data_IF_788144245196
#
_entry.id   IF_788144245196
#
_cell.length_a   1.000
_cell.length_b   1.000
_cell.length_c   1.000
_cell.angle_alpha   90.00
_cell.angle_beta   90.00
_cell.angle_gamma   90.00
#
_symmetry.space_group_name_H-M   'P 1'
#
loop_
_entity.id
_entity.type
_entity.pdbx_description
1 polymer ?
#
# COMPACT_ATOMS: atom_id res chain seq x y z
N UNK A 1 3.35 -8.34 37.39
CA UNK A 1 2.32 -7.54 36.44
C UNK A 1 2.52 -7.62 35.20
N UNK A 2 1.42 -8.16 34.80
CA UNK A 2 1.89 -8.79 32.96
C UNK A 2 1.78 -7.53 31.96
N UNK A 3 3.69 -8.37 31.15
CA UNK A 3 3.34 -6.96 30.15
C UNK A 3 2.72 -6.86 29.22
N UNK A 4 1.75 -7.86 29.06
CA UNK A 4 0.51 -7.68 28.23
C UNK A 4 -0.60 -6.57 28.53
N UNK A 5 -0.77 -6.24 29.63
CA UNK A 5 -1.56 -5.48 29.96
C UNK A 5 -1.47 -4.13 29.78
N UNK A 6 -0.29 -3.91 29.62
CA UNK A 6 0.20 -2.09 29.18
C UNK A 6 0.00 -2.10 27.84
N UNK A 7 0.36 -3.44 26.87
CA UNK A 7 0.38 -2.86 25.29
C UNK A 7 -0.86 -2.64 24.82
N UNK A 8 -2.08 -3.61 25.64
CA UNK A 8 -3.77 -3.01 24.87
C UNK A 8 -4.16 -2.12 25.48
N UNK A 9 -3.72 -1.15 26.97
CA UNK A 9 -4.29 0.61 26.76
C UNK A 9 -4.06 1.50 25.97
N UNK A 10 -3.09 1.10 25.19
CA UNK A 10 -2.74 2.61 24.51
C UNK A 10 -1.91 2.25 23.37
N UNK A 11 -2.40 0.96 22.55
CA UNK A 11 -2.00 0.32 21.45
C UNK A 11 -2.85 -0.76 20.42
N UNK A 12 -2.80 0.29 18.80
CA UNK A 12 -3.09 -0.58 17.87
C UNK A 12 -2.91 -1.77 17.45
N UNK A 13 -1.76 -2.35 18.29
CA UNK A 13 -0.88 -3.28 17.93
C UNK A 13 -1.33 -4.85 17.35
N UNK A 14 -1.98 -5.02 16.46
CA UNK A 14 -2.67 -6.74 16.18
C UNK A 14 -1.61 -7.70 15.99
N UNK A 15 -1.34 -8.24 17.38
CA UNK A 15 -0.21 -9.11 17.19
C UNK A 15 -0.14 -10.41 16.36
N UNK A 16 -1.22 -10.75 15.65
CA UNK A 16 -1.78 -11.69 14.60
C UNK A 16 -1.06 -11.32 13.49
N UNK A 17 -1.42 -9.81 13.19
CA UNK A 17 -1.28 -9.63 12.00
C UNK A 17 0.30 -9.05 11.98
N UNK A 18 1.05 -8.93 13.03
CA UNK A 18 2.19 -8.30 13.03
C UNK A 18 3.28 -9.60 12.72
N UNK A 19 2.89 -10.70 13.87
CA UNK A 19 3.50 -11.41 13.85
C UNK A 19 3.44 -12.80 12.65
N UNK A 20 2.29 -12.75 11.86
CA UNK A 20 2.61 -13.45 10.44
C UNK A 20 3.60 -12.36 9.49
N UNK A 21 3.36 -11.13 9.48
CA UNK A 21 3.76 -10.62 8.12
C UNK A 21 5.54 -10.38 8.55
N UNK A 22 5.34 -10.60 10.21
CA UNK A 22 7.37 -10.31 10.59
C UNK A 22 7.65 -11.68 10.02
N UNK A 23 7.17 -12.96 10.46
CA UNK A 23 7.98 -14.07 10.26
C UNK A 23 8.12 -14.57 8.72
N UNK A 24 6.80 -14.02 7.88
CA UNK A 24 6.77 -14.56 6.39
C UNK A 24 8.13 -12.86 5.75
N UNK A 25 8.26 -12.34 6.16
CA UNK A 25 9.61 -11.02 5.82
C UNK A 25 11.03 -11.79 6.86
N UNK A 26 10.79 -12.45 7.84
CA UNK A 26 12.29 -12.98 8.18
C UNK A 26 12.49 -14.34 7.48
N UNK A 27 11.66 -15.30 7.31
CA UNK A 27 11.49 -16.46 6.27
C UNK A 27 12.58 -15.96 4.91
N UNK A 28 11.67 -15.24 4.49
CA UNK A 28 12.31 -14.80 2.56
C UNK A 28 13.68 -14.17 2.75
N UNK A 29 14.14 -13.26 3.91
CA UNK A 29 15.21 -12.87 4.09
C UNK A 29 16.03 -14.24 4.26
N UNK A 30 15.90 -14.95 5.22
CA UNK A 30 16.80 -15.96 5.65
C UNK A 30 16.60 -16.90 4.17
N UNK A 31 16.48 -17.21 3.72
CA UNK A 31 16.02 -18.11 2.26
C UNK A 31 16.78 -17.45 1.38
N UNK A 32 16.81 -15.82 1.56
CA UNK A 32 17.41 -15.31 0.24
C UNK A 32 19.23 -15.40 0.87
N UNK A 33 19.46 -15.05 2.02
CA UNK A 33 20.52 -15.02 2.54
C UNK A 33 21.69 -16.40 2.19
N UNK A 34 20.62 -17.40 2.51
CA UNK A 34 21.71 -19.04 2.42
C UNK A 34 21.24 -19.45 0.97
N UNK A 35 20.54 -19.21 -0.01
CA UNK A 35 20.52 -19.51 -1.08
C UNK A 35 20.27 -18.74 -2.28
N UNK A 36 20.69 -17.98 -2.19
CA UNK A 36 20.52 -17.08 -2.82
C UNK A 36 20.48 -17.03 -4.57
N UNK A 37 21.05 -18.31 -5.54
CA UNK A 37 20.89 -18.26 -6.71
C UNK A 37 19.61 -19.12 -6.79
N UNK A 38 19.14 -19.63 -5.39
CA UNK A 38 17.62 -20.88 -6.16
C UNK A 38 16.36 -19.63 -5.61
N UNK A 39 16.46 -19.50 -4.59
CA UNK A 39 15.98 -18.18 -4.33
C UNK A 39 15.58 -17.28 -5.49
N UNK A 40 16.62 -16.80 -6.14
CA UNK A 40 16.50 -16.12 -7.76
C UNK A 40 15.64 -16.40 -8.39
N UNK A 41 15.78 -17.73 -8.99
CA UNK A 41 15.07 -18.05 -10.12
C UNK A 41 14.19 -18.69 -9.51
N UNK A 42 13.86 -19.00 -8.82
CA UNK A 42 12.03 -18.90 -8.14
C UNK A 42 11.37 -17.86 -8.02
N UNK A 43 11.88 -17.19 -7.27
CA UNK A 43 11.23 -15.05 -7.30
C UNK A 43 11.15 -15.16 -8.87
N UNK A 44 12.15 -15.46 -10.51
CA UNK A 44 12.05 -14.76 -11.16
C UNK A 44 11.37 -15.69 -12.74
N UNK A 45 10.85 -16.97 -11.72
CA UNK A 45 10.12 -17.92 -12.30
C UNK A 45 8.23 -17.76 -11.88
N UNK A 46 8.26 -16.98 -10.49
CA UNK A 46 7.25 -17.01 -10.25
C UNK A 46 6.60 -15.05 -10.53
N UNK A 47 7.72 -14.26 -10.98
CA UNK A 47 7.36 -13.04 -11.59
C UNK A 47 7.15 -13.57 -13.03
N UNK A 48 7.50 -14.28 -13.75
CA UNK A 48 7.14 -13.93 -15.04
C UNK A 48 5.82 -14.87 -15.50
N UNK A 49 5.76 -15.80 -14.60
CA UNK A 49 4.26 -16.72 -14.73
C UNK A 49 3.23 -15.61 -14.31
N UNK A 50 3.65 -14.63 -13.32
CA UNK A 50 2.33 -13.53 -13.06
C UNK A 50 2.34 -12.42 -14.39
N UNK A 51 3.72 -12.37 -14.71
CA UNK A 51 3.59 -11.51 -16.15
C UNK A 51 2.84 -11.94 -17.24
N UNK A 52 2.97 -13.46 -17.47
CA UNK A 52 2.77 -13.78 -18.34
C UNK A 52 1.34 -13.77 -18.69
N UNK A 53 0.35 -14.55 -17.67
CA UNK A 53 -0.91 -14.96 -17.35
C UNK A 53 -1.87 -13.50 -16.70
N UNK A 54 -1.01 -12.49 -16.06
CA UNK A 54 -2.05 -11.32 -15.44
C UNK A 54 -1.80 -9.84 -15.88
N UNK A 55 -1.02 -10.04 -16.81
CA UNK A 55 -0.21 -8.45 -17.18
C UNK A 55 -1.91 -7.88 -18.11
N UNK A 56 -2.56 -8.76 -18.71
CA UNK A 56 -3.96 -8.48 -19.54
C UNK A 56 -5.15 -7.57 -18.30
N UNK A 57 -4.72 -8.43 -16.92
CA UNK A 57 -6.18 -7.56 -15.79
C UNK A 57 -5.32 -6.75 -15.27
N UNK A 58 -3.73 -6.74 -14.88
CA UNK A 58 -3.20 -5.60 -14.44
C UNK A 58 -3.49 -4.42 -15.48
N UNK A 59 -3.38 -4.61 -16.83
CA UNK A 59 -3.55 -2.99 -17.51
C UNK A 59 -4.88 -2.78 -17.77
N UNK A 60 -6.41 -3.47 -17.59
CA UNK A 60 -7.12 -3.06 -17.80
C UNK A 60 -7.71 -2.80 -16.34
N UNK A 61 -7.56 -3.32 -15.27
CA UNK A 61 -7.40 -2.69 -14.02
C UNK A 61 -6.95 -1.53 -13.34
N UNK A 62 -5.81 -1.16 -13.83
CA UNK A 62 -5.20 -0.14 -13.75
C UNK A 62 -6.45 0.97 -14.77
N UNK A 63 -6.89 0.69 -16.05
CA UNK A 63 -7.11 1.67 -16.63
C UNK A 63 -8.97 1.82 -16.26
N UNK A 64 -9.47 0.66 -15.93
CA UNK A 64 -10.70 0.92 -15.01
C UNK A 64 -10.51 1.69 -13.87
N UNK A 65 -9.69 1.86 -12.91
CA UNK A 65 -9.42 3.10 -11.76
C UNK A 65 -8.91 4.05 -12.35
N UNK A 66 -8.59 4.86 -13.66
CA UNK A 66 -8.08 5.50 -14.25
C UNK A 66 -9.53 6.26 -14.45
N UNK A 67 -10.19 5.64 -15.28
CA UNK A 67 -11.73 6.12 -15.61
C UNK A 67 -12.58 6.14 -15.01
N UNK A 68 -12.54 5.17 -13.59
CA UNK A 68 -13.34 5.57 -12.45
C UNK A 68 -13.17 6.90 -11.65
N UNK A 69 -11.77 7.22 -11.41
CA UNK A 69 -11.31 8.02 -10.46
C UNK A 69 -11.53 9.69 -11.68
N UNK A 70 -11.47 9.54 -12.47
CA UNK A 70 -11.56 10.78 -14.03
C UNK A 70 -13.20 11.23 -13.70
N UNK A 71 -13.70 9.96 -13.69
CA UNK A 71 -15.52 9.97 -13.39
C UNK A 71 -16.08 10.32 -12.43
N UNK A 72 -15.12 9.93 -11.46
CA UNK A 72 -15.59 10.59 -9.98
C UNK A 72 -15.47 12.00 -9.87
N UNK A 73 -14.32 12.53 -10.43
CA UNK A 73 -13.83 13.86 -10.35
C UNK A 73 -14.52 14.52 -10.92
N UNK A 74 -15.45 14.96 -12.38
CA UNK A 74 -15.70 15.38 -13.31
C UNK A 74 -17.49 14.98 -12.72
N UNK A 75 -18.01 13.90 -12.00
CA UNK A 75 -19.47 13.67 -11.24
C UNK A 75 -19.26 14.65 -10.35
N UNK A 76 -20.83 14.92 -9.91
CA UNK A 76 -21.43 15.16 -8.93
C UNK A 76 -20.65 15.18 -7.83
N UNK A 77 -20.59 13.93 -7.35
CA UNK A 77 -19.95 13.06 -6.36
C UNK A 77 -18.42 14.03 -6.19
N UNK A 78 -17.46 14.32 -7.32
CA UNK A 78 -16.41 15.08 -6.63
C UNK A 78 -16.96 16.45 -6.28
N UNK A 79 -17.71 17.19 -6.10
CA UNK A 79 -18.42 17.81 -5.14
C UNK A 79 -18.30 18.14 -3.80
N UNK A 80 -18.50 16.53 -3.50
CA UNK A 80 -18.31 16.31 -2.26
C UNK A 80 -17.02 16.32 -1.20
N UNK A 81 -17.51 17.19 0.03
CA UNK A 81 -16.84 17.55 0.43
C UNK A 81 -16.03 16.50 1.91
N UNK A 82 -14.69 15.90 1.97
CA UNK A 82 -14.23 14.60 2.97
C UNK A 82 -14.05 15.28 4.16
N UNK A 83 -15.56 15.53 4.86
CA UNK A 83 -15.71 16.19 5.97
C UNK A 83 -16.65 16.65 6.18
N UNK A 84 -16.72 17.74 7.58
CA UNK A 84 -18.05 18.58 7.57
C UNK A 84 -18.61 19.50 6.79
N UNK A 85 -19.82 19.92 6.34
CA UNK A 85 -19.83 20.87 5.14
C UNK A 85 -18.85 22.19 6.17
N UNK A 86 -19.01 22.28 6.71
CA UNK A 86 -18.18 23.77 7.59
C UNK A 86 -17.27 23.58 7.81
N UNK A 87 -15.92 22.81 7.53
CA UNK A 87 -15.23 22.68 7.82
C UNK A 87 -13.83 23.42 7.17
N UNK A 88 -12.86 23.88 7.30
CA UNK A 88 -12.12 24.64 6.29
C UNK A 88 -11.08 23.68 6.28
N UNK A 89 -10.21 23.44 4.89
CA UNK A 89 -9.26 22.83 4.65
C UNK A 89 -7.87 23.61 5.52
N UNK A 90 -7.10 22.03 6.14
CA UNK A 90 -6.61 22.22 7.46
C UNK A 90 -5.16 22.69 6.46
N UNK A 91 -4.90 22.42 5.68
CA UNK A 91 -3.59 22.74 4.64
C UNK A 91 -3.52 23.72 3.84
N UNK A 92 -3.35 24.90 3.28
CA UNK A 92 -2.87 25.78 2.15
C UNK A 92 -2.62 24.55 0.96
N UNK A 93 -3.79 24.92 -0.14
CA UNK A 93 -3.30 24.00 -1.48
C UNK A 93 -1.80 23.90 -1.85
N UNK A 94 -1.07 24.65 -1.89
CA UNK A 94 0.13 24.60 -2.24
C UNK A 94 0.86 24.00 -1.34
N UNK A 95 0.67 23.74 -0.14
CA UNK A 95 1.08 23.16 0.76
C UNK A 95 0.52 21.51 0.63
N UNK A 96 -0.59 21.66 0.54
CA UNK A 96 -1.39 20.22 0.14
C UNK A 96 -0.52 19.56 -0.86
N UNK A 97 -0.34 20.27 -2.11
CA UNK A 97 0.14 19.90 -3.30
C UNK A 97 1.85 19.49 -3.56
N UNK A 98 2.26 20.28 -2.46
CA UNK A 98 3.61 19.61 -2.11
C UNK A 98 3.38 18.65 -1.47
N UNK A 99 3.25 17.96 -0.31
CA UNK A 99 2.96 16.65 0.30
C UNK A 99 2.21 15.55 -1.09
N UNK A 100 1.46 15.92 -1.63
CA UNK A 100 1.15 14.70 -2.52
C UNK A 100 2.48 14.33 -3.56
N UNK A 101 3.03 15.76 -3.65
CA UNK A 101 4.52 15.30 -4.56
C UNK A 101 5.48 14.11 -3.46
N UNK A 102 5.45 15.03 -2.62
CA UNK A 102 6.89 14.02 -1.87
C UNK A 102 6.13 12.71 -0.87
N UNK A 103 4.96 12.65 -0.76
CA UNK A 103 4.16 11.24 -1.07
C UNK A 103 4.73 10.50 -2.25
N UNK A 104 4.13 10.79 -3.61
CA UNK A 104 4.79 10.18 -4.36
C UNK A 104 5.94 9.87 -5.11
N UNK A 105 7.17 10.63 -4.53
CA UNK A 105 8.33 10.37 -5.17
C UNK A 105 8.94 9.28 -4.18
N UNK A 106 9.37 8.27 -4.62
CA UNK A 106 10.29 7.67 -4.00
C UNK A 106 11.25 7.09 -4.70
N UNK A 107 12.26 6.66 -4.31
CA UNK A 107 13.71 6.17 -5.02
C UNK A 107 12.85 5.09 -5.65
N UNK A 108 12.92 5.19 -7.18
CA UNK A 108 12.40 4.11 -8.00
C UNK A 108 13.37 3.55 -8.31
#
# INVERSE_FOLDING_TARGET
>A
MNLSSIIHKNSSFNPLVIGTTLLLVVLLVFATLVFPNFTQQMLDWAKAAIFSHFSWFYILSFSIFLFFLIALSVSSLGNIKLGSNEEEPEFAFHSWLAMLFAAGMGWG
#
